data_IF_644783216207
#
_entry.id   IF_644783216207
#
_cell.length_a   1.000
_cell.length_b   1.000
_cell.length_c   1.000
_cell.angle_alpha   90.00
_cell.angle_beta   90.00
_cell.angle_gamma   90.00
#
_symmetry.space_group_name_H-M   'P 1'
#
loop_
_entity.id
_entity.type
_entity.pdbx_description
1 polymer ?
#
# COMPACT_ATOMS: atom_id res chain seq x y z
N UNK A 1 14.82 4.95 49.68
CA UNK A 1 13.52 4.12 49.85
C UNK A 1 13.44 3.55 47.95
N UNK A 2 13.82 2.84 47.45
CA UNK A 2 14.07 2.16 46.13
C UNK A 2 12.65 2.10 45.90
N UNK A 3 12.16 2.69 44.83
CA UNK A 3 10.45 3.08 44.24
C UNK A 3 11.16 1.54 43.33
N UNK A 4 10.31 0.44 43.89
CA UNK A 4 9.92 -0.65 42.53
C UNK A 4 9.62 -0.19 41.41
N UNK A 5 9.89 -0.33 40.52
CA UNK A 5 9.31 -0.26 39.37
C UNK A 5 8.19 -1.15 38.97
N UNK A 6 7.32 -0.19 39.22
CA UNK A 6 6.14 -1.44 38.63
C UNK A 6 6.61 -2.08 37.10
N UNK A 7 6.56 -3.16 37.09
CA UNK A 7 6.60 -4.28 36.06
C UNK A 7 5.78 -3.76 34.87
N UNK A 8 6.53 -3.42 33.68
CA UNK A 8 5.70 -2.78 32.56
C UNK A 8 4.71 -4.30 32.36
N UNK A 9 3.42 -4.53 32.15
CA UNK A 9 2.62 -5.32 31.56
C UNK A 9 1.82 -4.96 31.02
N UNK A 10 1.12 -5.43 29.36
CA UNK A 10 0.39 -4.87 28.80
C UNK A 10 -0.95 -5.23 29.41
N UNK A 11 -2.08 -4.30 29.34
CA UNK A 11 -3.67 -4.66 29.56
C UNK A 11 -4.38 -5.13 28.58
N UNK A 12 -5.14 -6.29 29.15
CA UNK A 12 -6.19 -6.87 28.27
C UNK A 12 -7.51 -6.30 27.64
N UNK A 13 -7.73 -5.97 26.76
CA UNK A 13 -9.22 -5.30 26.66
C UNK A 13 -10.12 -5.59 25.98
N UNK A 14 -10.04 -7.05 25.37
CA UNK A 14 -10.88 -8.19 25.19
C UNK A 14 -10.17 -9.07 24.77
N UNK A 15 -11.31 -10.59 25.11
CA UNK A 15 -10.76 -11.64 24.42
C UNK A 15 -11.42 -11.99 23.02
N UNK A 16 -10.63 -12.05 21.84
CA UNK A 16 -10.63 -12.53 20.75
C UNK A 16 -10.96 -13.70 20.24
N UNK A 17 -10.86 -14.47 21.20
CA UNK A 17 -11.80 -15.82 20.76
C UNK A 17 -13.24 -16.03 20.78
N UNK A 18 -13.52 -16.38 19.56
CA UNK A 18 -14.67 -16.54 19.47
C UNK A 18 -15.49 -15.10 19.02
N UNK A 19 -15.32 -14.33 19.26
CA UNK A 19 -15.26 -12.71 18.78
C UNK A 19 -15.96 -12.63 17.64
N UNK A 20 -17.38 -11.84 16.98
CA UNK A 20 -17.66 -12.01 15.66
C UNK A 20 -16.76 -10.56 15.53
N UNK A 21 -16.65 -10.64 13.68
CA UNK A 21 -15.82 -10.03 13.19
C UNK A 21 -16.27 -8.31 13.48
N UNK A 22 -17.86 -7.98 13.12
CA UNK A 22 -18.06 -6.86 13.47
C UNK A 22 -17.69 -6.32 15.04
N UNK A 23 -17.61 -7.17 15.88
CA UNK A 23 -16.97 -6.47 17.42
C UNK A 23 -16.07 -6.49 17.45
N UNK A 24 -14.87 -6.98 17.20
CA UNK A 24 -13.67 -7.05 16.80
C UNK A 24 -13.20 -5.91 16.07
N UNK A 25 -13.54 -5.44 15.08
CA UNK A 25 -13.82 -3.81 14.17
C UNK A 25 -13.97 -2.96 15.67
N UNK A 26 -15.21 -2.94 16.18
CA UNK A 26 -15.72 -1.88 17.06
C UNK A 26 -14.61 -1.73 18.14
N UNK A 27 -14.20 -3.02 18.87
CA UNK A 27 -12.85 -2.52 19.49
C UNK A 27 -11.42 -2.01 18.93
N UNK A 28 -11.14 -2.30 17.82
CA UNK A 28 -10.20 -1.94 17.47
C UNK A 28 -10.16 -0.57 16.80
N UNK A 29 -11.43 -0.04 16.84
CA UNK A 29 -11.91 1.87 16.38
C UNK A 29 -11.28 2.46 17.85
N UNK A 30 -10.94 1.58 18.77
CA UNK A 30 -10.97 2.60 20.12
C UNK A 30 -9.42 2.77 20.35
N UNK A 31 -8.82 2.36 19.56
CA UNK A 31 -7.50 2.83 19.79
C UNK A 31 -6.49 2.98 17.87
N UNK A 32 -5.10 3.05 18.38
CA UNK A 32 -4.58 2.16 16.99
C UNK A 32 -3.93 1.30 17.20
N UNK A 33 -4.40 0.26 15.95
CA UNK A 33 -3.38 -1.11 16.31
C UNK A 33 -2.18 -1.20 15.27
N UNK A 34 -1.53 -1.63 15.04
CA UNK A 34 -0.05 -2.04 14.41
C UNK A 34 -0.01 -2.05 12.82
N UNK A 35 -1.23 -2.44 12.30
CA UNK A 35 -1.56 -2.09 11.05
C UNK A 35 -1.66 -0.45 10.63
N UNK A 36 -2.20 0.43 11.54
CA UNK A 36 -2.73 1.58 11.29
C UNK A 36 -0.99 2.24 11.26
N UNK A 37 -0.22 1.91 12.25
CA UNK A 37 0.68 2.84 12.46
C UNK A 37 1.70 3.34 11.23
N UNK A 38 1.58 2.58 9.71
CA UNK A 38 2.19 2.72 8.76
C UNK A 38 1.48 3.75 8.01
N UNK A 39 -0.15 3.86 8.43
CA UNK A 39 -0.77 4.98 7.86
C UNK A 39 -0.47 6.16 8.47
N UNK A 40 -0.77 6.17 9.56
CA UNK A 40 0.02 7.45 10.56
C UNK A 40 1.43 8.15 10.11
N UNK A 41 2.15 6.88 9.88
CA UNK A 41 3.80 6.94 9.10
C UNK A 41 3.63 7.86 7.81
N UNK A 42 2.62 7.63 7.00
CA UNK A 42 2.67 8.07 5.55
C UNK A 42 3.51 7.24 4.64
N UNK A 43 3.40 5.95 5.10
CA UNK A 43 4.23 4.66 4.26
C UNK A 43 3.50 3.50 4.06
N UNK A 44 2.05 3.44 4.03
CA UNK A 44 1.39 2.71 4.04
C UNK A 44 0.94 2.54 2.51
N UNK A 45 0.81 1.55 1.94
CA UNK A 45 0.64 1.68 0.31
C UNK A 45 -0.54 1.26 -0.04
N UNK A 46 -1.70 1.36 1.30
CA UNK A 46 -3.10 0.70 0.93
C UNK A 46 -4.14 2.26 1.83
N UNK A 47 -3.52 2.45 2.57
CA UNK A 47 -4.64 3.46 3.17
C UNK A 47 -3.53 4.99 3.77
N UNK A 48 -4.21 6.62 3.41
CA UNK A 48 -3.86 7.43 4.03
C UNK A 48 -4.33 7.49 5.37
N UNK A 49 -3.25 8.64 6.19
CA UNK A 49 -3.62 8.85 7.74
C UNK A 49 -5.62 9.17 7.59
N UNK A 50 -5.94 9.74 6.60
CA UNK A 50 -6.86 10.70 6.55
C UNK A 50 -8.49 9.00 6.28
N UNK A 51 -7.73 8.42 6.06
CA UNK A 51 -8.40 7.07 5.86
C UNK A 51 -8.81 6.60 7.26
N UNK A 52 -7.98 5.91 7.85
CA UNK A 52 -7.70 5.68 9.10
C UNK A 52 -8.17 6.83 10.05
N UNK A 53 -8.56 8.02 9.98
CA UNK A 53 -9.60 9.10 10.92
C UNK A 53 -10.73 9.24 10.70
N UNK A 54 -10.90 8.78 9.36
CA UNK A 54 -12.60 9.11 8.62
C UNK A 54 -13.42 7.26 9.11
N UNK A 55 -12.51 6.00 9.55
CA UNK A 55 -12.99 4.78 9.69
C UNK A 55 -12.82 4.54 11.60
N UNK A 56 -11.98 5.56 11.80
CA UNK A 56 -11.67 5.48 13.73
C UNK A 56 -13.17 6.44 14.21
N UNK A 57 -13.36 7.48 13.29
CA UNK A 57 -14.86 7.90 14.01
C UNK A 57 -15.90 7.33 13.38
N UNK A 58 -15.88 7.17 12.40
CA UNK A 58 -16.97 6.31 11.36
C UNK A 58 -17.74 7.24 10.79
N UNK A 59 -16.98 7.96 10.26
CA UNK A 59 -17.54 9.43 9.04
C UNK A 59 -18.22 8.67 8.07
N UNK A 60 -16.94 8.26 7.44
CA UNK A 60 -17.41 7.41 6.26
C UNK A 60 -16.50 5.64 6.37
N UNK A 61 -17.63 5.17 6.35
CA UNK A 61 -17.57 3.57 5.74
C UNK A 61 -16.34 3.35 4.82
N UNK A 62 -15.40 2.80 5.46
CA UNK A 62 -13.90 2.12 4.66
C UNK A 62 -14.47 0.97 4.46
N UNK A 63 -15.08 0.99 2.83
CA UNK A 63 -15.80 0.35 2.25
C UNK A 63 -14.84 -0.60 1.30
N UNK A 64 -13.76 -1.48 1.83
CA UNK A 64 -12.70 -2.18 1.36
C UNK A 64 -13.24 -3.53 0.77
N UNK A 65 -14.27 -3.67 0.96
CA UNK A 65 -14.95 -5.05 0.76
C UNK A 65 -14.83 -5.51 -0.86
N UNK A 66 -15.04 -4.34 -2.02
CA UNK A 66 -15.26 -4.85 -2.79
C UNK A 66 -13.18 -5.22 -4.05
N UNK A 67 -12.21 -4.44 -3.50
CA UNK A 67 -11.24 -5.27 -4.14
C UNK A 67 -10.17 -5.80 -4.07
N UNK A 68 -10.29 -6.28 -2.56
CA UNK A 68 -8.93 -7.76 -2.26
C UNK A 68 -9.90 -8.37 -1.02
N UNK A 69 -11.29 -8.72 -0.99
CA UNK A 69 -11.58 -9.76 -0.25
C UNK A 69 -10.61 -11.11 -0.27
N UNK A 70 -10.70 -11.60 -1.75
CA UNK A 70 -9.74 -12.89 -1.90
C UNK A 70 -8.82 -12.90 -1.07
N UNK A 71 -8.00 -11.67 -1.13
CA UNK A 71 -7.05 -12.07 -0.59
C UNK A 71 -6.25 -12.14 0.99
N UNK A 72 -7.18 -10.70 1.48
CA UNK A 72 -7.89 -11.22 3.17
C UNK A 72 -8.53 -12.40 3.32
N UNK A 73 -8.92 -13.03 2.52
CA UNK A 73 -9.29 -14.29 2.95
C UNK A 73 -8.47 -15.24 3.12
N UNK A 74 -7.69 -15.31 2.29
CA UNK A 74 -6.74 -16.41 1.99
C UNK A 74 -5.52 -15.66 2.84
N UNK A 75 -5.38 -14.57 3.77
CA UNK A 75 -4.62 -14.34 4.76
C UNK A 75 -5.29 -15.03 5.94
N UNK A 76 -6.22 -14.75 6.19
CA UNK A 76 -6.89 -15.55 7.41
C UNK A 76 -6.45 -16.93 7.42
N UNK A 77 -7.25 -17.84 6.32
CA UNK A 77 -7.18 -19.11 5.90
C UNK A 77 -6.10 -19.69 6.04
N UNK A 78 -5.10 -19.04 5.79
CA UNK A 78 -3.53 -19.81 5.80
C UNK A 78 -2.91 -19.38 7.08
N UNK A 79 -3.02 -18.58 7.89
CA UNK A 79 -2.55 -18.00 9.15
C UNK A 79 -2.14 -19.09 10.12
N UNK A 80 -2.78 -20.33 10.24
CA UNK A 80 -1.92 -20.91 11.39
C UNK A 80 -1.33 -22.24 10.30
N UNK A 81 -1.33 -22.42 8.94
CA UNK A 81 -0.45 -22.89 8.13
C UNK A 81 1.07 -22.37 7.98
N UNK A 82 0.73 -21.29 7.72
CA UNK A 82 2.01 -20.50 7.50
C UNK A 82 2.69 -20.42 9.09
N UNK A 83 2.09 -20.37 10.22
CA UNK A 83 2.45 -20.63 11.56
C UNK A 83 3.74 -21.63 11.73
N UNK A 84 2.52 -22.86 11.24
CA UNK A 84 3.11 -24.45 11.49
C UNK A 84 4.60 -24.22 10.77
N UNK A 85 4.44 -23.87 9.09
CA UNK A 85 5.65 -23.75 8.38
C UNK A 85 6.55 -23.02 9.30
N UNK A 86 6.42 -21.92 9.69
CA UNK A 86 7.58 -21.33 10.82
C UNK A 86 8.34 -22.21 11.81
N UNK A 87 7.10 -23.29 12.61
CA UNK A 87 7.64 -23.59 13.42
C UNK A 87 8.37 -24.93 12.96
N UNK A 88 7.94 -25.87 12.00
CA UNK A 88 8.87 -26.89 11.28
C UNK A 88 9.94 -25.95 10.61
N UNK A 89 10.62 -24.95 10.22
CA UNK A 89 11.67 -24.29 9.93
C UNK A 89 12.38 -24.02 10.86
N UNK A 90 11.85 -22.98 11.52
CA UNK A 90 12.86 -22.57 12.75
C UNK A 90 12.94 -23.88 14.32
N UNK A 91 12.21 -24.85 13.94
CA UNK A 91 12.16 -25.61 15.49
C UNK A 91 12.12 -24.98 16.83
N UNK A 92 11.55 -23.63 16.67
CA UNK A 92 10.90 -22.84 17.91
C UNK A 92 9.20 -22.73 18.19
N UNK A 93 8.70 -23.13 19.14
CA UNK A 93 7.72 -23.45 19.72
C UNK A 93 7.04 -21.98 19.70
N UNK A 94 5.55 -22.08 19.17
CA UNK A 94 4.24 -21.20 19.00
C UNK A 94 3.45 -21.24 19.79
N UNK A 95 3.01 -20.70 20.05
CA UNK A 95 1.36 -20.34 20.45
C UNK A 95 0.56 -19.10 20.11
N UNK A 96 -0.75 -18.92 20.92
CA UNK A 96 -1.35 -18.05 20.74
C UNK A 96 -1.91 -17.50 21.81
N UNK A 97 -2.42 -16.39 22.08
CA UNK A 97 -2.97 -15.77 23.00
C UNK A 97 -4.35 -14.55 22.27
N UNK A 98 -5.22 -15.26 22.61
CA UNK A 98 -6.61 -15.06 21.63
C UNK A 98 -7.19 -13.52 22.75
N UNK A 99 -6.60 -12.88 22.84
CA UNK A 99 -6.85 -11.29 23.42
C UNK A 99 -6.53 -10.21 22.72
N UNK A 100 -7.09 -8.78 22.38
CA UNK A 100 -6.70 -7.88 22.31
C UNK A 100 -6.13 -6.97 23.53
N UNK A 101 -4.99 -6.33 23.59
CA UNK A 101 -3.87 -5.84 24.53
C UNK A 101 -3.94 -4.34 24.46
N UNK A 102 -3.77 -3.37 25.33
CA UNK A 102 -3.35 -2.06 25.21
C UNK A 102 -2.29 -1.63 25.71
N UNK A 103 -1.50 -0.76 25.53
CA UNK A 103 -0.50 -0.15 26.35
C UNK A 103 -0.62 0.26 27.02
N UNK A 104 -0.09 0.09 28.61
CA UNK A 104 -0.47 0.40 30.00
C UNK A 104 -0.48 1.56 30.00
N UNK A 105 0.65 2.68 29.54
CA UNK A 105 0.30 4.11 29.54
C UNK A 105 -0.09 4.93 28.15
N UNK A 106 -0.10 4.10 27.00
CA UNK A 106 -0.75 4.59 26.36
C UNK A 106 -1.88 4.40 25.56
N UNK A 107 -3.03 4.32 26.19
CA UNK A 107 -4.16 3.41 26.43
C UNK A 107 -4.64 3.57 24.69
N UNK A 108 -4.40 4.33 23.92
CA UNK A 108 -4.92 4.32 22.51
C UNK A 108 -4.06 3.40 21.37
N UNK A 109 -2.94 2.85 21.96
CA UNK A 109 -2.17 2.08 21.37
C UNK A 109 -2.08 0.62 21.80
N UNK A 110 -3.28 -0.49 20.46
CA UNK A 110 -3.99 -1.61 20.82
C UNK A 110 -2.37 -2.51 19.87
N UNK A 111 -2.64 -3.71 20.41
CA UNK A 111 -2.27 -5.03 20.03
C UNK A 111 -3.02 -6.31 19.79
N UNK A 112 -2.91 -6.73 18.57
CA UNK A 112 -3.90 -8.19 18.51
C UNK A 112 -2.66 -9.14 17.74
N UNK A 113 -1.83 -10.04 18.41
CA UNK A 113 -0.84 -10.71 17.91
C UNK A 113 -1.16 -11.49 17.45
N UNK A 114 -1.06 -12.18 16.03
CA UNK A 114 -0.54 -13.31 15.36
C UNK A 114 -0.83 -14.71 16.64
N UNK A 115 0.52 -14.85 16.59
CA UNK A 115 1.53 -15.71 17.28
C UNK A 115 2.52 -15.37 18.21
N UNK A 116 2.97 -15.94 19.34
CA UNK A 116 3.73 -16.11 20.64
C UNK A 116 5.06 -16.49 19.78
N UNK A 117 6.36 -16.67 20.27
CA UNK A 117 7.32 -17.59 19.47
C UNK A 117 8.17 -17.67 21.33
N UNK A 118 8.48 -19.31 21.52
CA UNK A 118 9.20 -19.38 22.67
C UNK A 118 10.74 -19.68 22.16
N UNK A 119 11.92 -18.37 22.87
CA UNK A 119 13.00 -18.71 22.58
C UNK A 119 14.08 -18.95 23.50
N UNK A 120 15.31 -19.41 23.74
CA UNK A 120 15.84 -19.92 24.09
C UNK A 120 15.75 -19.14 25.74
N UNK A 121 16.19 -19.40 26.83
CA UNK A 121 16.25 -19.24 27.86
C UNK A 121 15.46 -18.06 28.63
N UNK A 122 13.96 -18.70 28.06
CA UNK A 122 12.24 -18.01 28.35
C UNK A 122 12.31 -16.94 27.88
N UNK A 123 12.84 -16.41 26.78
CA UNK A 123 12.37 -15.22 26.53
C UNK A 123 11.02 -15.44 25.81
N UNK A 124 10.30 -14.21 25.15
CA UNK A 124 9.48 -14.20 24.33
C UNK A 124 9.97 -13.47 23.13
N UNK A 125 9.18 -14.03 21.46
CA UNK A 125 8.70 -13.04 20.59
C UNK A 125 7.43 -13.19 20.34
N UNK A 126 7.18 -11.92 18.85
CA UNK A 126 6.57 -11.96 18.37
C UNK A 126 6.65 -12.68 16.82
N UNK A 127 5.62 -13.39 16.22
CA UNK A 127 5.40 -13.48 15.02
C UNK A 127 4.07 -13.12 14.59
N UNK A 128 4.84 -12.63 13.75
CA UNK A 128 3.67 -11.70 12.62
C UNK A 128 3.18 -12.60 11.44
N UNK A 129 2.01 -13.25 10.80
CA UNK A 129 2.04 -13.83 9.74
C UNK A 129 1.75 -12.67 8.41
N UNK A 130 2.60 -13.22 7.26
CA UNK A 130 2.06 -12.61 5.94
C UNK A 130 1.67 -13.39 4.82
N UNK A 131 0.75 -13.02 3.86
CA UNK A 131 0.72 -13.70 3.13
C UNK A 131 0.60 -12.74 1.79
N UNK A 132 1.49 -13.18 0.55
CA UNK A 132 1.49 -12.52 -0.51
C UNK A 132 1.53 -13.17 -2.01
N UNK A 133 1.91 -12.29 -2.86
CA UNK A 133 1.79 -13.30 -4.24
C UNK A 133 3.31 -13.32 -4.88
N UNK A 134 3.73 -14.22 -5.64
CA UNK A 134 5.06 -14.04 -6.50
C UNK A 134 5.66 -13.02 -6.80
N UNK A 135 4.91 -12.16 -7.25
CA UNK A 135 4.85 -10.77 -8.30
C UNK A 135 5.40 -9.60 -7.10
N UNK A 136 4.94 -10.05 -5.77
CA UNK A 136 5.36 -8.84 -4.86
C UNK A 136 6.06 -9.50 -3.66
N UNK A 137 6.58 -10.57 -3.79
CA UNK A 137 7.83 -10.96 -3.23
C UNK A 137 9.22 -10.40 -2.79
N UNK A 138 9.26 -9.46 -3.94
CA UNK A 138 10.57 -8.86 -4.09
C UNK A 138 10.51 -7.08 -3.27
N UNK A 139 9.47 -7.08 -2.75
CA UNK A 139 9.82 -5.83 -1.28
C UNK A 139 10.08 -6.63 -0.52
N UNK A 140 10.63 -7.72 -0.08
CA UNK A 140 11.04 -8.18 0.83
C UNK A 140 12.94 -8.48 0.68
N UNK A 141 13.12 -7.77 -0.10
CA UNK A 141 14.54 -7.00 -0.59
C UNK A 141 14.49 -5.89 -0.93
N UNK A 142 15.75 -5.02 -0.49
CA UNK A 142 16.54 -3.72 -1.13
C UNK A 142 16.70 -3.81 -2.59
N UNK A 143 16.76 -2.41 -2.99
CA UNK A 143 17.20 -2.26 -4.44
C UNK A 143 18.91 -2.65 -4.81
N UNK A 144 19.64 -3.39 -3.84
CA UNK A 144 21.15 -3.80 -3.16
C UNK A 144 20.89 -5.26 -3.35
N UNK A 145 19.34 -6.12 -3.00
CA UNK A 145 19.29 -6.93 -3.00
C UNK A 145 19.84 -7.54 -1.50
N UNK A 146 19.97 -6.69 -0.11
CA UNK A 146 19.68 -6.91 1.04
C UNK A 146 18.54 -7.50 1.56
N UNK A 147 18.41 -8.31 2.30
CA UNK A 147 16.83 -8.69 3.22
C UNK A 147 16.59 -7.93 4.07
N UNK A 148 14.93 -7.41 3.65
CA UNK A 148 14.25 -6.74 4.54
C UNK A 148 13.28 -6.58 5.09
N UNK A 149 12.55 -6.39 6.01
CA UNK A 149 10.82 -6.35 5.97
C UNK A 149 10.05 -5.00 5.79
N UNK A 150 9.39 -5.06 4.93
CA UNK A 150 8.93 -4.00 4.35
C UNK A 150 8.25 -2.77 5.31
N UNK A 151 8.37 -1.48 5.29
CA UNK A 151 8.82 -0.63 6.33
C UNK A 151 7.18 -0.51 6.47
N UNK A 152 5.88 -0.99 5.95
CA UNK A 152 4.82 -0.99 6.39
C UNK A 152 4.47 -2.31 7.64
N UNK A 153 5.14 -3.23 7.42
CA UNK A 153 5.20 -4.38 8.00
C UNK A 153 6.05 -3.52 9.42
N UNK A 154 7.46 -3.26 8.98
CA UNK A 154 8.07 -3.20 10.24
C UNK A 154 7.61 -1.70 11.42
N UNK A 155 6.84 -1.19 10.77
CA UNK A 155 6.10 0.09 11.72
C UNK A 155 5.17 -1.52 12.47
N UNK A 156 4.50 -1.99 11.72
CA UNK A 156 3.09 -2.61 12.54
C UNK A 156 4.06 -3.60 13.69
N UNK A 157 5.26 -4.25 13.37
CA UNK A 157 6.06 -5.15 14.24
C UNK A 157 6.67 -4.06 15.52
N UNK A 158 7.20 -3.04 14.77
CA UNK A 158 7.59 -2.03 16.25
C UNK A 158 6.62 -1.98 17.25
N UNK A 159 5.61 -1.32 16.82
CA UNK A 159 4.07 -1.04 17.42
C UNK A 159 3.63 -1.65 18.43
N UNK A 160 3.80 -3.16 18.02
CA UNK A 160 3.63 -4.07 19.09
C UNK A 160 4.64 -4.70 20.02
N UNK A 161 5.19 -4.53 19.82
CA UNK A 161 7.08 -4.37 20.49
C UNK A 161 6.77 -3.53 21.97
N UNK A 162 6.49 -2.33 21.40
CA UNK A 162 6.42 -1.20 22.16
C UNK A 162 4.69 -1.81 23.17
N UNK A 163 3.46 -1.94 22.29
CA UNK A 163 2.19 -2.29 23.16
C UNK A 163 2.61 -3.20 24.52
N UNK A 164 3.21 -4.81 23.95
CA UNK A 164 3.42 -5.66 24.39
C UNK A 164 5.17 -5.86 25.22
N UNK A 165 6.02 -4.72 25.28
CA UNK A 165 7.06 -5.26 25.88
C UNK A 165 7.45 -6.25 25.72
N UNK A 166 8.13 -6.09 24.53
CA UNK A 166 9.09 -7.47 23.90
C UNK A 166 9.62 -7.16 22.48
N UNK A 167 11.11 -7.75 22.93
CA UNK A 167 12.11 -7.06 22.43
C UNK A 167 12.63 -7.43 20.59
N UNK A 168 11.54 -8.93 20.13
CA UNK A 168 12.09 -9.25 18.99
C UNK A 168 10.69 -9.74 18.17
N UNK A 169 10.42 -9.29 16.95
CA UNK A 169 9.65 -9.82 16.21
C UNK A 169 9.94 -10.84 14.88
N UNK A 170 9.31 -11.86 14.97
CA UNK A 170 9.67 -12.59 13.33
C UNK A 170 8.35 -12.09 12.80
N UNK A 171 8.64 -12.15 11.19
CA UNK A 171 7.85 -12.50 10.41
C UNK A 171 7.86 -13.61 9.35
N UNK A 172 6.80 -14.03 9.02
CA UNK A 172 6.52 -15.70 8.43
C UNK A 172 5.54 -15.40 7.10
N UNK A 173 6.20 -14.91 6.14
CA UNK A 173 5.50 -14.82 4.54
C UNK A 173 5.47 -15.86 3.73
N UNK A 174 4.52 -16.15 3.47
CA UNK A 174 3.66 -16.93 2.53
C UNK A 174 3.72 -16.20 1.15
N UNK A 175 4.38 -16.61 -0.24
CA UNK A 175 4.30 -16.01 -0.99
C UNK A 175 4.01 -17.42 -2.54
N UNK A 176 3.95 -18.20 -2.01
CA UNK A 176 3.64 -19.14 -2.94
C UNK A 176 2.47 -20.60 -2.49
N UNK A 177 2.71 -22.05 -2.68
CA UNK A 177 1.99 -22.87 -2.46
C UNK A 177 2.81 -24.43 -2.03
N UNK A 178 3.86 -23.80 -1.10
CA UNK A 178 5.04 -24.89 -1.07
C UNK A 178 5.91 -24.11 0.53
N UNK A 179 6.30 -25.06 0.96
CA UNK A 179 7.04 -24.89 2.53
C UNK A 179 8.42 -24.44 2.03
N UNK A 180 8.75 -24.30 0.88
CA UNK A 180 9.79 -23.51 0.29
C UNK A 180 9.53 -22.07 -0.32
N UNK A 181 8.69 -21.74 -0.30
CA UNK A 181 8.13 -20.42 -0.84
C UNK A 181 7.49 -19.74 0.51
N UNK A 182 8.26 -19.18 1.02
CA UNK A 182 8.50 -18.82 2.61
C UNK A 182 9.66 -17.90 2.34
N UNK A 183 9.33 -16.63 3.40
CA UNK A 183 10.25 -15.48 3.60
C UNK A 183 10.31 -15.81 5.21
N UNK A 184 11.23 -15.69 5.89
CA UNK A 184 10.96 -15.41 7.22
C UNK A 184 12.34 -14.29 7.42
N UNK A 185 11.59 -13.22 8.42
CA UNK A 185 12.69 -12.35 8.77
C UNK A 185 12.58 -12.16 10.11
N UNK A 186 13.39 -11.55 10.76
CA UNK A 186 13.52 -10.69 12.22
C UNK A 186 14.06 -9.67 12.12
N UNK A 187 13.01 -8.66 13.16
CA UNK A 187 13.97 -7.20 13.85
C UNK A 187 13.93 -7.64 15.32
N UNK A 188 15.06 -6.63 15.77
CA UNK A 188 15.40 -6.35 17.09
C UNK A 188 14.50 -4.85 17.58
N UNK A 189 14.06 -4.94 18.66
CA UNK A 189 13.42 -4.05 19.03
C UNK A 189 14.49 -2.52 18.70
N UNK A 190 13.83 -1.26 18.59
CA UNK A 190 14.44 -0.35 18.80
C UNK A 190 13.86 1.23 19.68
N UNK A 191 14.60 1.41 20.78
CA UNK A 191 14.03 2.46 21.34
C UNK A 191 13.98 3.86 20.84
N UNK A 192 14.55 3.95 20.28
CA UNK A 192 14.69 5.65 19.29
C UNK A 192 13.37 5.67 18.47
N UNK A 193 13.07 4.60 17.86
CA UNK A 193 12.43 4.67 16.86
C UNK A 193 10.71 4.03 17.64
N UNK A 194 10.67 3.68 18.33
CA UNK A 194 9.58 3.15 19.47
C UNK A 194 9.07 4.53 20.21
N UNK A 195 9.91 5.55 20.45
CA UNK A 195 9.91 6.89 21.09
C UNK A 195 9.19 7.84 19.82
N UNK A 196 9.32 8.05 18.62
CA UNK A 196 8.87 8.59 17.85
C UNK A 196 7.90 7.95 17.35
N UNK A 197 7.85 6.96 17.08
CA UNK A 197 6.17 6.22 16.94
C UNK A 197 5.21 6.39 17.78
N UNK A 198 5.84 6.25 19.00
CA UNK A 198 4.36 6.66 20.34
C UNK A 198 4.37 8.58 19.91
N UNK A 199 5.02 8.79 20.05
CA UNK A 199 4.82 10.62 19.57
C UNK A 199 4.23 10.54 18.31
N UNK A 200 4.25 10.19 17.21
CA UNK A 200 3.37 10.55 15.97
C UNK A 200 2.22 9.82 16.24
N UNK A 201 2.05 8.50 17.00
CA UNK A 201 0.75 7.82 17.22
C UNK A 201 -0.28 8.67 17.68
N UNK A 202 0.60 9.20 19.38
CA UNK A 202 0.03 10.21 20.01
C UNK A 202 -0.68 11.58 19.58
N UNK A 203 -0.10 12.51 18.63
CA UNK A 203 -0.36 13.31 17.83
C UNK A 203 -1.44 13.30 16.84
N UNK A 204 -1.36 12.00 16.63
CA UNK A 204 -2.75 11.36 15.16
C UNK A 204 -3.64 11.49 16.13
N UNK A 205 -3.58 11.03 17.33
CA UNK A 205 -4.78 10.16 18.54
C UNK A 205 -5.43 11.69 19.22
N UNK A 206 -4.22 12.17 19.90
CA UNK A 206 -4.74 13.86 20.50
C UNK A 206 -5.27 14.83 19.85
N UNK A 207 -4.71 14.88 18.37
CA UNK A 207 -4.80 16.11 17.35
C UNK A 207 -5.86 15.94 16.82
N UNK A 208 -5.97 14.72 16.01
CA UNK A 208 -6.71 14.95 14.94
C UNK A 208 -8.70 13.69 15.52
N UNK A 209 -8.22 12.70 16.26
CA UNK A 209 -9.30 11.56 16.82
C UNK A 209 -9.64 12.36 17.72
N UNK A 210 -9.39 13.02 18.71
CA UNK A 210 -10.02 13.72 19.66
C UNK A 210 -10.32 15.05 19.83
N UNK A 211 -10.19 15.55 18.21
CA UNK A 211 -10.04 16.92 18.07
C UNK A 211 -11.26 16.68 16.76
N UNK A 212 -11.43 15.63 16.33
CA UNK A 212 -12.24 15.71 15.33
C UNK A 212 -11.52 16.54 14.22
N UNK A 213 -10.35 16.74 14.43
CA UNK A 213 -9.76 17.64 12.55
C UNK A 213 -9.14 16.51 12.08
N UNK A 214 -9.42 16.49 10.65
CA UNK A 214 -8.68 15.31 9.71
C UNK A 214 -7.20 15.88 9.67
N UNK A 215 -6.71 14.90 9.04
CA UNK A 215 -5.16 14.94 9.28
C UNK A 215 -4.77 15.68 7.79
N UNK A 216 -3.52 16.25 7.71
CA UNK A 216 -3.18 16.38 6.16
C UNK A 216 -3.36 15.22 5.36
N UNK A 217 -3.22 15.60 4.24
CA UNK A 217 -2.62 14.45 3.36
C UNK A 217 -1.02 14.51 3.08
N UNK A 218 -0.09 13.67 3.28
CA UNK A 218 0.81 13.56 3.15
C UNK A 218 1.63 12.24 2.49
N UNK A 219 0.85 11.27 1.81
CA UNK A 219 1.39 10.38 0.94
C UNK A 219 1.05 10.47 -0.28
N UNK A 220 1.55 9.27 -0.76
CA UNK A 220 1.58 8.93 -2.62
C UNK A 220 0.52 9.86 -3.15
N UNK A 221 0.62 10.76 -4.40
CA UNK A 221 -0.47 11.29 -5.13
C UNK A 221 -1.97 10.39 -5.44
N UNK A 222 -0.99 8.91 -6.05
CA UNK A 222 -1.92 8.20 -6.31
C UNK A 222 -3.44 7.66 -5.43
N UNK A 223 -2.43 7.57 -4.40
CA UNK A 223 -2.98 6.75 -2.96
C UNK A 223 -3.77 8.18 -1.97
N UNK A 224 -3.29 9.37 -2.28
CA UNK A 224 -4.58 10.59 -1.43
C UNK A 224 -5.70 10.70 -2.90
N UNK A 225 -5.45 10.27 -4.36
CA UNK A 225 -7.14 10.75 -4.97
C UNK A 225 -7.55 9.45 -4.86
N UNK A 226 -7.13 8.22 -4.60
CA UNK A 226 -8.03 6.98 -4.42
C UNK A 226 -8.98 7.21 -2.96
N UNK A 227 -8.11 7.51 -2.27
CA UNK A 227 -8.93 8.21 -0.95
C UNK A 227 -10.02 9.02 -0.98
N UNK A 228 -9.53 10.10 -1.98
CA UNK A 228 -10.51 11.46 -2.15
C UNK A 228 -11.77 10.38 -3.06
N UNK A 229 -11.31 9.79 -3.71
CA UNK A 229 -12.70 9.21 -4.47
C UNK A 229 -13.49 8.21 -3.56
N UNK A 230 -13.26 7.42 -2.84
CA UNK A 230 -13.83 6.52 -1.20
C UNK A 230 -14.76 7.55 -0.48
N UNK A 231 -13.66 8.70 -0.06
CA UNK A 231 -14.68 9.51 0.80
C UNK A 231 -15.78 10.36 -0.13
N UNK A 232 -15.35 11.10 -0.85
CA UNK A 232 -16.19 12.08 -1.38
C UNK A 232 -17.09 11.55 -2.76
N UNK A 233 -16.97 10.30 -3.35
CA UNK A 233 -17.80 9.69 -4.49
C UNK A 233 -17.43 10.25 -5.67
N UNK A 234 -18.58 9.99 -6.36
CA UNK A 234 -18.55 10.84 -7.64
C UNK A 234 -18.73 12.29 -7.52
N UNK A 235 -18.38 13.34 -8.31
CA UNK A 235 -18.10 14.49 -8.72
C UNK A 235 -19.78 15.21 -9.05
N UNK A 236 -20.47 15.78 -8.44
CA UNK A 236 -21.81 16.36 -8.46
C UNK A 236 -21.65 17.74 -9.85
N UNK A 237 -21.88 17.79 -11.02
CA UNK A 237 -22.00 18.68 -12.00
C UNK A 237 -22.76 20.15 -11.45
N UNK A 238 -23.71 19.65 -10.72
CA UNK A 238 -24.31 20.87 -10.38
C UNK A 238 -23.96 21.63 -9.37
N UNK A 239 -22.77 21.23 -8.45
CA UNK A 239 -22.51 21.69 -7.31
C UNK A 239 -21.81 23.35 -7.91
N UNK A 240 -22.04 24.13 -6.44
CA UNK A 240 -21.45 25.13 -7.04
C UNK A 240 -19.81 25.56 -7.13
N UNK A 241 -19.40 26.56 -7.92
CA UNK A 241 -17.82 26.87 -7.89
C UNK A 241 -17.08 27.17 -6.66
N UNK A 242 -16.32 26.44 -6.12
CA UNK A 242 -15.79 26.75 -5.07
C UNK A 242 -14.26 27.61 -5.51
N UNK A 243 -14.49 28.88 -4.42
CA UNK A 243 -13.43 29.46 -3.94
C UNK A 243 -11.87 29.00 -3.49
N UNK A 244 -11.09 28.67 -3.84
CA UNK A 244 -10.11 28.14 -3.23
C UNK A 244 -8.81 28.70 -2.38
N UNK A 245 -8.40 28.59 -1.09
CA UNK A 245 -7.76 29.82 -0.34
C UNK A 245 -6.69 29.46 0.14
N UNK A 246 -5.85 30.03 0.94
CA UNK A 246 -4.87 29.52 1.82
C UNK A 246 -3.56 29.15 1.35
N UNK A 247 -3.45 27.74 1.43
CA UNK A 247 -2.28 27.20 0.65
C UNK A 247 -2.27 26.74 -0.55
N UNK A 248 -3.47 26.58 -1.28
CA UNK A 248 -4.06 26.50 -2.65
C UNK A 248 -2.90 27.33 -3.38
N UNK A 249 -2.43 29.17 -3.11
CA UNK A 249 -2.34 29.39 -3.64
C UNK A 249 -0.92 29.18 -4.15
N UNK A 250 0.14 28.41 -3.15
CA UNK A 250 1.24 28.34 -3.40
C UNK A 250 0.98 26.84 -4.18
N UNK A 251 0.90 25.62 -3.91
CA UNK A 251 0.49 24.27 -4.84
C UNK A 251 -0.17 24.32 -6.33
N UNK A 252 -0.40 25.75 -6.39
CA UNK A 252 -1.25 25.66 -8.07
C UNK A 252 -0.36 26.19 -8.81
N UNK A 253 0.63 27.02 -8.36
CA UNK A 253 1.64 27.47 -9.15
C UNK A 253 2.99 26.24 -9.39
N UNK A 254 3.08 25.65 -8.07
CA UNK A 254 3.84 24.90 -8.35
C UNK A 254 3.74 23.26 -9.44
N UNK A 255 2.50 23.04 -9.16
CA UNK A 255 1.83 22.25 -10.28
C UNK A 255 1.78 22.49 -11.39
N UNK A 256 1.97 24.15 -12.04
CA UNK A 256 2.18 24.16 -13.25
C UNK A 256 3.47 24.38 -13.64
N UNK A 257 4.41 24.32 -12.47
CA UNK A 257 5.68 24.46 -12.68
C UNK A 257 6.27 23.69 -13.78
N UNK A 258 5.80 22.03 -12.56
CA UNK A 258 6.26 20.47 -12.62
C UNK A 258 5.15 20.58 -13.94
N UNK A 259 4.56 20.71 -14.35
CA UNK A 259 3.42 20.47 -15.38
C UNK A 259 4.37 20.96 -16.61
N UNK A 260 5.03 22.21 -16.90
CA UNK A 260 5.82 22.71 -17.75
C UNK A 260 6.94 22.01 -18.29
N UNK A 261 7.35 21.22 -16.59
CA UNK A 261 8.91 21.17 -17.24
C UNK A 261 8.52 19.37 -17.65
N UNK A 262 7.60 18.80 -17.25
CA UNK A 262 7.17 17.40 -17.50
C UNK A 262 7.06 17.16 -19.45
N UNK A 263 6.19 18.52 -19.37
CA UNK A 263 6.04 18.98 -21.04
C UNK A 263 7.14 18.97 -21.73
N UNK A 264 8.34 19.56 -21.40
CA UNK A 264 9.76 20.07 -22.34
C UNK A 264 10.15 18.17 -21.95
N UNK A 265 10.66 17.82 -20.97
CA UNK A 265 11.22 16.62 -20.98
C UNK A 265 10.21 15.41 -21.96
N UNK A 266 9.01 15.57 -21.86
CA UNK A 266 8.04 15.13 -23.09
C UNK A 266 8.12 15.19 -24.32
N UNK A 267 8.90 15.92 -24.78
CA UNK A 267 9.19 16.91 -26.14
C UNK A 267 10.78 16.09 -26.32
N UNK A 268 11.61 16.33 -25.24
CA UNK A 268 12.53 15.73 -25.29
C UNK A 268 12.93 13.93 -25.98
N UNK A 269 11.71 13.28 -25.00
CA UNK A 269 11.81 11.73 -25.28
C UNK A 269 11.21 11.50 -26.64
N UNK A 270 9.66 12.52 -27.10
CA UNK A 270 9.37 12.04 -28.48
C UNK A 270 10.10 12.49 -29.52
N UNK A 271 11.52 13.18 -29.03
CA UNK A 271 12.77 13.47 -30.02
C UNK A 271 13.12 12.52 -30.31
N UNK A 272 13.89 11.67 -29.10
CA UNK A 272 14.54 10.61 -29.41
C UNK A 272 13.94 9.75 -29.89
N UNK A 273 12.48 9.35 -29.75
CA UNK A 273 11.69 7.95 -30.59
C UNK A 273 11.81 7.95 -31.57
N UNK A 274 11.63 9.66 -32.03
CA UNK A 274 11.35 9.48 -33.98
C UNK A 274 12.88 9.38 -34.65
N UNK A 275 14.01 9.67 -33.89
CA UNK A 275 15.52 9.21 -34.27
C UNK A 275 15.18 7.63 -34.02
N UNK A 276 15.12 6.92 -33.14
CA UNK A 276 14.98 5.95 -32.83
C UNK A 276 14.40 5.20 -33.98
N UNK A 277 13.34 5.67 -34.40
CA UNK A 277 12.29 5.00 -35.44
C UNK A 277 12.75 4.90 -36.39
N UNK A 278 13.85 6.85 -36.72
CA UNK A 278 14.33 6.62 -38.20
C UNK A 278 15.42 5.81 -38.31
N UNK A 279 16.11 5.52 -37.38
CA UNK A 279 17.15 4.62 -36.87
C UNK A 279 16.74 3.22 -37.83
N UNK A 280 15.41 2.64 -36.62
CA UNK A 280 15.22 1.18 -36.97
C UNK A 280 13.95 1.76 -38.45
N UNK A 281 13.82 2.23 -38.71
CA UNK A 281 13.41 1.79 -40.15
C UNK A 281 14.40 1.30 -41.53
N UNK A 282 15.41 2.55 -41.25
CA UNK A 282 16.85 2.02 -42.16
C UNK A 282 17.08 0.61 -42.13
N UNK A 283 17.01 0.44 -40.55
CA UNK A 283 17.97 -1.33 -40.62
C UNK A 283 16.64 -2.44 -41.15
N UNK A 284 15.04 -1.77 -40.81
CA UNK A 284 14.25 -2.71 -41.46
C UNK A 284 14.12 -3.00 -42.67
N UNK A 285 14.54 -1.28 -43.85
CA UNK A 285 14.74 -1.44 -44.64
C UNK A 285 15.29 -2.46 -45.08
N UNK A 286 16.92 -2.77 -44.52
CA UNK A 286 17.72 -3.49 -45.48
C UNK A 286 17.72 -5.27 -45.07
N UNK A 287 16.71 -5.40 -44.26
CA UNK A 287 16.49 -6.63 -43.80
C UNK A 287 15.43 -7.23 -44.47
N UNK A 288 14.32 -6.36 -45.75
CA UNK A 288 13.84 -6.54 -46.68
C UNK A 288 12.86 -7.66 -45.63
N UNK A 289 12.23 -9.02 -46.29
CA UNK A 289 11.23 -9.58 -45.76
C UNK A 289 12.14 -10.79 -44.21
N UNK A 290 13.37 -10.35 -44.52
CA UNK A 290 13.68 -11.18 -42.88
C UNK A 290 13.01 -11.01 -41.79
N UNK A 291 12.44 -11.63 -40.70
CA UNK A 291 12.22 -11.38 -39.87
C UNK A 291 13.70 -11.56 -38.86
N UNK A 292 14.75 -11.81 -38.92
CA UNK A 292 16.19 -11.49 -38.39
C UNK A 292 17.18 -11.58 -39.35
N UNK A 293 17.78 -10.82 -38.23
CA UNK A 293 19.32 -10.66 -38.82
C UNK A 293 20.47 -10.39 -38.25
N UNK A 294 21.92 -10.66 -38.41
CA UNK A 294 22.84 -10.20 -37.92
C UNK A 294 23.81 -9.56 -38.62
N UNK A 295 24.61 -8.35 -37.50
CA UNK A 295 25.10 -7.54 -38.12
C UNK A 295 26.72 -7.48 -37.03
N UNK A 296 27.94 -7.63 -37.74
CA UNK A 296 29.17 -7.36 -37.13
C UNK A 296 29.30 -6.07 -36.99
N UNK A 297 29.29 -5.52 -35.76
CA UNK A 297 29.91 -4.18 -35.36
C UNK A 297 31.27 -4.17 -35.24
N UNK A 298 31.91 -3.05 -34.73
CA UNK A 298 32.95 -2.75 -34.63
C UNK A 298 33.39 -3.67 -33.12
N UNK A 299 32.82 -3.25 -32.42
CA UNK A 299 32.95 -3.32 -30.97
C UNK A 299 32.16 -4.79 -30.85
N UNK A 300 31.08 -5.14 -31.09
CA UNK A 300 30.40 -6.18 -30.45
C UNK A 300 29.48 -6.68 -32.04
N UNK A 301 29.33 -8.26 -31.95
CA UNK A 301 27.92 -8.45 -32.96
C UNK A 301 26.70 -8.18 -32.64
N UNK A 302 25.88 -8.11 -32.98
CA UNK A 302 23.88 -7.46 -32.98
C UNK A 302 23.28 -8.60 -33.45
N UNK A 303 22.53 -9.32 -33.06
CA UNK A 303 21.10 -10.19 -33.00
C UNK A 303 20.32 -8.69 -33.34
N UNK A 304 19.46 -8.74 -34.60
CA UNK A 304 17.76 -8.27 -34.89
C UNK A 304 16.52 -9.08 -34.94
N UNK A 305 15.50 -8.25 -34.43
CA UNK A 305 14.73 -9.60 -34.69
C UNK A 305 13.28 -8.52 -35.19
N UNK A 306 13.00 -8.79 -35.65
CA UNK A 306 11.90 -7.97 -36.51
C UNK A 306 10.31 -8.42 -36.89
N UNK A 307 9.67 -9.33 -35.78
CA UNK A 307 8.91 -10.62 -36.18
C UNK A 307 7.50 -10.30 -36.02
N UNK A 308 6.51 -10.77 -36.84
CA UNK A 308 5.37 -10.40 -36.65
C UNK A 308 4.37 -10.50 -35.00
N UNK A 309 3.46 -9.62 -34.56
CA UNK A 309 3.54 -9.70 -33.24
C UNK A 309 1.19 -9.68 -33.98
N UNK A 310 0.75 -10.90 -33.51
CA UNK A 310 -0.63 -10.75 -33.72
C UNK A 310 -1.59 -10.14 -32.41
N UNK A 311 -2.04 -9.09 -32.99
CA UNK A 311 -2.69 -8.42 -31.94
C UNK A 311 -4.36 -8.35 -31.99
N UNK A 312 -5.56 -9.29 -31.25
CA UNK A 312 -7.08 -9.36 -31.31
C UNK A 312 -7.37 -8.20 -30.83
N UNK A 313 -8.26 -7.37 -31.48
CA UNK A 313 -8.91 -6.01 -31.04
C UNK A 313 -10.24 -5.71 -31.46
N UNK A 314 -11.34 -4.91 -30.83
CA UNK A 314 -12.16 -4.39 -31.48
C UNK A 314 -12.42 -2.68 -31.95
N UNK A 315 -12.45 -2.52 -33.20
CA UNK A 315 -12.00 -1.09 -33.52
C UNK A 315 -13.67 -0.21 -32.98
N UNK A 316 -12.91 1.19 -32.81
CA UNK A 316 -14.05 2.14 -31.96
C UNK A 316 -15.53 1.86 -33.16
N UNK A 317 -15.10 1.68 -34.35
CA UNK A 317 -16.55 1.82 -34.89
C UNK A 317 -17.30 -0.24 -34.89
N UNK A 318 -16.42 -0.89 -34.83
CA UNK A 318 -16.87 -2.58 -34.56
C UNK A 318 -17.55 -2.24 -33.20
N UNK A 319 -16.94 -1.52 -32.00
CA UNK A 319 -17.95 -0.94 -30.84
C UNK A 319 -19.00 -0.94 -30.85
N UNK A 320 -18.88 0.52 -31.54
CA UNK A 320 -20.63 1.38 -31.89
C UNK A 320 -21.45 0.50 -32.56
N UNK A 321 -21.35 -0.47 -33.73
CA UNK A 321 -21.99 -1.36 -33.80
C UNK A 321 -22.08 -2.57 -33.38
N UNK A 322 -21.22 -2.72 -32.04
CA UNK A 322 -21.98 -4.04 -31.28
C UNK A 322 -22.83 -3.48 -30.82
N UNK A 323 -22.57 -1.56 -29.78
CA UNK A 323 -23.68 -1.39 -28.96
C UNK A 323 -25.06 -1.52 -29.84
N UNK A 324 -25.13 -0.79 -31.07
CA UNK A 324 -26.41 -0.67 -31.87
C UNK A 324 -27.27 -2.24 -32.26
N UNK A 325 -26.24 -3.37 -32.56
CA UNK A 325 -27.03 -3.89 -32.94
C UNK A 325 -27.06 -5.16 -32.16
N UNK A 326 -26.47 -5.17 -31.14
CA UNK A 326 -26.19 -6.38 -29.95
C UNK A 326 -26.42 -6.03 -28.65
N UNK A 327 -27.01 -4.86 -28.36
CA UNK A 327 -27.17 -3.93 -27.14
C UNK A 327 -26.26 -5.37 -25.55
N UNK A 328 -27.40 -6.40 -25.95
CA UNK A 328 -27.74 -7.50 -24.85
C UNK A 328 -25.54 -7.71 -24.88
N UNK A 329 -25.32 -8.41 -25.77
CA UNK A 329 -23.47 -8.59 -25.19
C UNK A 329 -22.89 -7.30 -25.63
N UNK A 330 -23.55 -6.10 -25.78
CA UNK A 330 -22.38 -4.51 -25.48
C UNK A 330 -22.27 -4.61 -24.14
N UNK A 331 -23.54 -4.69 -23.08
CA UNK A 331 -23.66 -4.23 -21.71
C UNK A 331 -22.67 -5.45 -21.46
N UNK A 332 -23.28 -6.92 -21.96
CA UNK A 332 -22.39 -8.08 -21.04
C UNK A 332 -20.77 -7.50 -21.02
N UNK A 333 -20.16 -6.73 -21.64
CA UNK A 333 -19.18 -7.56 -22.01
C UNK A 333 -18.29 -6.07 -22.08
N UNK A 334 -19.06 -4.81 -22.17
CA UNK A 334 -18.24 -3.56 -21.93
C UNK A 334 -18.69 -2.86 -20.68
N UNK A 335 -17.68 -2.78 -20.47
CA UNK A 335 -17.76 -1.71 -19.18
C UNK A 335 -17.37 -0.26 -19.40
N UNK A 336 -18.16 0.44 -18.91
CA UNK A 336 -18.15 2.39 -19.06
C UNK A 336 -17.85 2.36 -17.66
N UNK A 337 -16.40 3.26 -17.81
CA UNK A 337 -15.79 3.88 -16.36
C UNK A 337 -15.85 5.13 -16.52
N UNK A 338 -16.41 5.59 -15.76
CA UNK A 338 -16.00 7.71 -15.94
C UNK A 338 -14.73 8.09 -14.70
N UNK A 339 -14.25 9.07 -15.18
CA UNK A 339 -12.65 9.48 -14.73
C UNK A 339 -12.61 11.24 -14.73
N UNK A 340 -12.87 11.86 -13.65
CA UNK A 340 -11.93 13.25 -13.51
C UNK A 340 -11.21 13.39 -14.00
N UNK A 341 -10.98 14.80 -14.93
CA UNK A 341 -9.31 15.05 -15.83
C UNK A 341 -9.69 16.66 -15.08
N UNK A 342 -8.42 15.94 -14.12
CA UNK A 342 -7.61 17.54 -13.26
C UNK A 342 -6.93 18.61 -14.61
N UNK A 343 -7.84 19.42 -14.39
CA UNK A 343 -6.95 21.00 -15.41
C UNK A 343 -7.17 22.06 -14.17
N UNK A 344 -6.16 22.71 -15.01
CA UNK A 344 -5.43 24.06 -13.99
C UNK A 344 -5.40 25.19 -15.56
N UNK A 345 -5.64 26.70 -15.40
CA UNK A 345 -5.24 27.14 -16.42
C UNK A 345 -5.06 28.68 -15.15
N UNK A 346 -4.52 28.95 -15.90
CA UNK A 346 -4.07 30.92 -15.46
C UNK A 346 -5.05 31.44 -16.17
N UNK A 347 -5.94 32.32 -15.27
CA UNK A 347 -6.68 33.44 -15.50
C UNK A 347 -6.17 34.58 -15.90
N UNK A 348 -6.53 34.93 -17.18
CA UNK A 348 -6.20 36.65 -17.65
C UNK A 348 -6.61 37.27 -16.71
N UNK A 349 -6.04 38.30 -16.11
CA UNK A 349 -6.64 39.32 -15.64
C UNK A 349 -7.13 40.05 -16.70
N UNK A 350 -8.55 40.24 -16.90
CA UNK A 350 -9.35 41.45 -17.85
C UNK A 350 -8.74 42.54 -17.20
N UNK A 351 -8.00 43.24 -18.66
CA UNK A 351 -7.98 44.82 -18.15
C UNK A 351 -8.87 45.75 -18.09
N UNK A 352 -8.55 46.45 -16.90
CA UNK A 352 -9.93 46.97 -16.32
C UNK A 352 -9.81 48.49 -16.66
#
# INVERSE_FOLDING_TARGET
>A
MAVASESYAPSVLVSTEGLPEKDWLEYRRRGIGGSDAAAILGISPFATARDLYYDKLKIVPFDDSESNWVAKKMGHLLEDLVAEIFHVKTGYRIYQIKKMFYHPVHTFMLADIDYFVELPGGRTAILEIKTTNYNAKDHWWSEDGQEIVPLNYEAQGRHYMAVMDIDEVFYCCLYGNNEDEVIIRHIDRDRDYETELIALERDFWENHILTGMPPPYTEDGDLILDSVRRHFGPADPSAPELILEGNMALLIPRYLELQTQRNAEKRNYEHIEAEMRRLQGRIVAEMGRSCTAVCQGREAAYSISYKPVRKSGISKDNLQRLQAQHPDIYEQYVTVSESRRFYVKKQREEAA
#
